data_IF_098366668294
#
_entry.id   IF_098366668294
#
_cell.length_a   1.000
_cell.length_b   1.000
_cell.length_c   1.000
_cell.angle_alpha   90.00
_cell.angle_beta   90.00
_cell.angle_gamma   90.00
#
_symmetry.space_group_name_H-M   'P 1'
#
loop_
_entity.id
_entity.type
_entity.pdbx_description
1 polymer ?
#
# COMPACT_ATOMS: atom_id res chain seq x y z
N UNK A 1 2.26 12.50 -9.85
CA UNK A 1 3.13 13.46 -8.50
C UNK A 1 3.51 12.24 -7.89
N UNK A 2 3.00 11.47 -7.55
CA UNK A 2 3.85 10.51 -6.21
C UNK A 2 5.42 9.26 -6.90
N UNK A 3 4.93 9.16 -8.28
CA UNK A 3 6.59 8.81 -8.76
C UNK A 3 7.75 9.46 -9.03
N UNK A 4 7.28 11.10 -8.94
CA UNK A 4 8.24 12.04 -9.37
C UNK A 4 8.59 12.46 -7.74
N UNK A 5 8.20 11.95 -6.42
CA UNK A 5 7.96 12.23 -5.42
C UNK A 5 9.32 11.36 -4.54
N UNK A 6 8.23 10.10 -4.86
CA UNK A 6 9.38 9.23 -4.70
C UNK A 6 10.67 8.99 -5.34
N UNK A 7 10.77 8.91 -6.35
CA UNK A 7 12.43 9.34 -7.33
C UNK A 7 13.06 10.31 -6.15
N UNK A 8 12.75 11.57 -5.99
CA UNK A 8 13.31 12.68 -6.02
C UNK A 8 14.01 12.37 -4.03
N UNK A 9 12.82 11.49 -3.43
CA UNK A 9 13.17 11.40 -2.28
C UNK A 9 14.08 9.96 -2.18
N UNK A 10 13.95 9.14 -3.08
CA UNK A 10 15.00 8.27 -3.44
C UNK A 10 16.39 8.63 -3.37
N UNK A 11 16.61 9.12 -4.46
CA UNK A 11 17.47 9.95 -4.87
C UNK A 11 18.57 10.46 -3.92
N UNK A 12 17.96 11.47 -2.93
CA UNK A 12 18.39 12.38 -2.06
C UNK A 12 18.61 10.90 -0.90
N UNK A 13 18.05 9.98 -0.50
CA UNK A 13 18.31 8.94 0.21
C UNK A 13 19.11 8.08 -0.07
N UNK A 14 20.02 8.40 -1.40
CA UNK A 14 20.80 7.13 -2.34
C UNK A 14 20.20 5.80 -1.95
N UNK A 15 18.87 5.79 -1.92
CA UNK A 15 18.39 4.60 -2.05
C UNK A 15 18.07 3.50 -3.20
N UNK A 16 18.84 2.71 -3.87
CA UNK A 16 18.53 1.51 -5.04
C UNK A 16 16.95 1.70 -5.45
N UNK A 17 16.21 2.26 -6.78
CA UNK A 17 15.12 2.07 -6.94
C UNK A 17 15.25 0.96 -7.90
N UNK A 18 14.05 -0.17 -7.92
CA UNK A 18 14.00 -1.59 -8.33
C UNK A 18 13.45 -1.01 -9.74
N UNK A 19 12.96 -2.00 -10.89
CA UNK A 19 12.75 -1.60 -11.79
C UNK A 19 11.21 -1.90 -11.62
N UNK A 20 10.62 -2.56 -10.93
CA UNK A 20 8.94 -2.61 -10.49
C UNK A 20 8.09 -1.76 -9.73
N UNK A 21 9.27 -0.88 -9.18
CA UNK A 21 8.61 0.41 -8.77
C UNK A 21 7.54 1.30 -8.84
N UNK A 22 7.52 1.49 -10.44
CA UNK A 22 6.49 2.11 -10.88
C UNK A 22 4.96 1.06 -10.33
N UNK A 23 5.03 -0.88 -10.74
CA UNK A 23 3.97 -1.24 -10.85
C UNK A 23 3.40 -1.09 -9.15
N UNK A 24 4.58 -1.25 -7.97
CA UNK A 24 3.91 -0.80 -6.87
C UNK A 24 3.40 0.23 -6.29
N UNK A 25 3.70 1.39 -6.92
CA UNK A 25 3.16 2.80 -6.91
C UNK A 25 1.67 2.79 -7.08
N UNK A 26 1.08 2.17 -8.62
CA UNK A 26 0.14 1.88 -9.02
C UNK A 26 -0.92 1.20 -8.16
N UNK A 27 -0.13 0.06 -7.73
CA UNK A 27 -0.76 -0.94 -6.71
C UNK A 27 -1.37 -0.57 -5.24
N UNK A 28 -0.06 0.09 -4.50
CA UNK A 28 -0.31 1.01 -3.57
C UNK A 28 -1.53 1.95 -3.38
N UNK A 29 -1.78 2.82 -4.76
CA UNK A 29 -2.49 4.06 -5.58
C UNK A 29 -3.78 3.58 -5.42
N UNK A 30 -3.74 2.30 -6.26
CA UNK A 30 -5.33 1.50 -6.23
C UNK A 30 -5.73 1.03 -5.41
N UNK A 31 -5.53 0.67 -3.93
CA UNK A 31 -5.83 0.62 -2.57
C UNK A 31 -6.06 1.08 -1.79
N UNK A 32 -4.88 2.55 -1.95
CA UNK A 32 -5.60 3.66 -1.34
C UNK A 32 -7.32 4.30 -1.82
N UNK A 33 -7.20 4.43 -2.83
CA UNK A 33 -7.95 4.77 -3.99
C UNK A 33 -9.56 4.19 -3.53
N UNK A 34 -9.63 3.19 -3.52
CA UNK A 34 -10.72 2.37 -3.02
C UNK A 34 -10.97 2.14 -1.79
N UNK A 35 -10.41 2.20 -0.69
CA UNK A 35 -10.38 2.45 0.69
C UNK A 35 -11.16 3.80 0.80
N UNK A 36 -10.33 4.78 0.45
CA UNK A 36 -10.81 6.23 0.46
C UNK A 36 -11.60 6.41 -0.37
N UNK A 37 -12.30 5.99 -1.96
CA UNK A 37 -13.55 6.16 -2.37
C UNK A 37 -15.16 5.33 -1.82
N UNK A 38 -14.45 4.67 -0.62
CA UNK A 38 -15.26 3.78 -0.72
C UNK A 38 -15.83 2.72 -1.60
N UNK A 39 -15.29 2.16 -2.52
CA UNK A 39 -15.94 1.55 -3.64
C UNK A 39 -14.55 0.99 -4.34
N UNK A 40 -14.92 -0.06 -4.87
CA UNK A 40 -13.46 -0.57 -6.13
C UNK A 40 -13.35 0.25 -7.35
N UNK A 41 -11.95 0.02 -8.05
CA UNK A 41 -12.02 1.14 -9.19
C UNK A 41 -12.43 0.54 -10.28
N UNK A 42 -13.49 -0.05 -10.28
CA UNK A 42 -14.90 -0.52 -11.28
C UNK A 42 -15.86 -0.18 -10.97
N UNK A 43 -16.48 0.23 -9.54
CA UNK A 43 -17.53 0.68 -8.98
C UNK A 43 -18.38 -0.16 -8.72
N UNK A 44 -18.28 -1.42 -8.77
CA UNK A 44 -18.84 -3.13 -8.25
C UNK A 44 -19.25 -3.09 -7.17
N UNK A 45 -18.63 -3.07 -6.56
CA UNK A 45 -18.67 -3.47 -4.87
C UNK A 45 -18.14 -2.04 -4.04
N UNK A 46 -19.24 -1.76 -3.48
CA UNK A 46 -18.68 -0.52 -2.36
C UNK A 46 -18.57 -1.65 -0.84
N UNK A 47 -17.75 -0.40 -0.36
CA UNK A 47 -16.76 -0.89 0.65
C UNK A 47 -16.88 -0.02 1.69
N UNK A 48 -16.35 -0.38 2.57
CA UNK A 48 -16.21 0.64 3.78
C UNK A 48 -15.30 1.64 4.02
N UNK A 49 -15.38 2.64 4.22
CA UNK A 49 -13.96 3.26 4.37
C UNK A 49 -13.13 3.71 5.62
N UNK A 50 -11.79 3.75 6.02
CA UNK A 50 -11.63 4.01 6.63
C UNK A 50 -11.21 4.91 7.52
N UNK A 51 -11.25 5.29 8.66
CA UNK A 51 -11.12 6.80 9.52
C UNK A 51 -9.79 8.22 8.95
N UNK A 52 -8.83 7.15 8.44
CA UNK A 52 -7.65 7.82 8.20
C UNK A 52 -8.02 8.48 6.58
N UNK A 53 -7.13 9.40 6.31
CA UNK A 53 -7.08 10.45 5.06
C UNK A 53 -6.72 9.51 3.78
N UNK A 54 -5.65 8.86 4.08
CA UNK A 54 -5.29 8.01 2.63
C UNK A 54 -4.64 8.86 1.61
N UNK A 55 -4.04 10.03 1.60
CA UNK A 55 -3.47 11.20 1.58
C UNK A 55 -2.46 10.12 0.32
N UNK A 56 -2.05 11.74 -0.67
CA UNK A 56 -1.14 11.97 -1.38
C UNK A 56 -0.01 11.25 -1.00
N UNK A 57 0.52 12.07 -0.03
CA UNK A 57 1.47 12.14 1.27
C UNK A 57 1.83 10.87 1.76
N UNK A 58 1.08 10.03 2.91
CA UNK A 58 1.07 8.84 2.92
C UNK A 58 1.26 8.50 1.84
N UNK A 59 0.80 8.12 0.44
CA UNK A 59 1.09 7.08 -0.40
C UNK A 59 2.79 7.20 -0.56
N UNK A 60 3.40 8.43 -0.86
CA UNK A 60 4.75 8.69 -0.89
C UNK A 60 5.44 8.13 0.07
N UNK A 61 5.25 8.50 1.38
CA UNK A 61 5.92 7.90 2.74
C UNK A 61 5.91 6.03 2.53
N UNK A 62 4.79 5.65 2.49
CA UNK A 62 4.62 4.08 1.95
C UNK A 62 5.74 3.55 1.09
N UNK A 63 6.16 4.29 0.24
CA UNK A 63 6.66 3.62 -1.31
C UNK A 63 8.04 4.09 -0.31
N UNK A 64 8.39 4.94 -0.22
CA UNK A 64 9.51 5.53 0.66
C UNK A 64 10.09 4.63 1.42
N UNK A 65 9.38 4.39 2.46
CA UNK A 65 9.71 3.29 3.53
C UNK A 65 9.72 1.68 2.95
N UNK A 66 8.94 1.44 1.81
CA UNK A 66 9.27 -0.14 1.11
C UNK A 66 10.65 0.08 0.39
N UNK A 67 11.00 0.95 -0.65
CA UNK A 67 12.21 1.68 -0.72
C UNK A 67 13.37 1.31 0.25
N UNK A 68 13.40 1.62 1.54
CA UNK A 68 14.16 1.58 2.94
C UNK A 68 14.36 0.49 3.08
N UNK A 69 13.04 -0.57 3.23
CA UNK A 69 13.10 -1.59 3.76
C UNK A 69 13.90 -2.55 2.88
N UNK A 70 13.40 -2.32 1.53
CA UNK A 70 14.09 -3.37 0.35
C UNK A 70 15.76 -3.25 -0.02
N UNK A 71 16.31 -1.94 0.35
CA UNK A 71 16.94 -1.54 0.32
C UNK A 71 18.53 -2.28 1.21
N UNK A 72 17.77 -2.13 2.50
CA UNK A 72 18.46 -2.57 3.93
C UNK A 72 18.22 -3.98 4.30
N UNK A 73 17.17 -4.69 3.58
CA UNK A 73 16.79 -5.83 4.64
C UNK A 73 15.93 -6.96 3.58
N UNK A 74 16.15 -6.82 2.53
CA UNK A 74 14.71 -7.54 1.24
C UNK A 74 16.23 -8.00 0.04
N UNK A 75 17.22 -7.64 0.00
CA UNK A 75 18.08 -7.80 -0.96
C UNK A 75 18.08 -6.91 -2.13
N UNK A 76 17.21 -5.52 -1.69
CA UNK A 76 16.94 -4.41 -3.42
C UNK A 76 15.84 -4.91 -3.80
N UNK A 77 14.36 -5.83 -3.42
CA UNK A 77 13.64 -5.99 -3.95
C UNK A 77 12.33 -5.55 -3.33
N UNK A 78 11.64 -4.63 -3.72
CA UNK A 78 10.76 -4.01 -3.18
C UNK A 78 9.26 -5.01 -3.92
N UNK A 79 8.85 -5.69 -2.41
CA UNK A 79 7.74 -6.36 -2.52
C UNK A 79 6.49 -6.13 -1.42
N UNK A 80 5.06 -6.54 -1.72
CA UNK A 80 4.56 -6.80 -0.86
C UNK A 80 4.64 -6.30 1.15
N UNK A 81 5.69 -7.57 1.32
CA UNK A 81 5.81 -7.85 2.72
C UNK A 81 6.85 -6.48 3.08
N UNK A 82 7.33 -5.93 2.27
CA UNK A 82 8.20 -5.06 2.49
C UNK A 82 7.22 -3.51 2.59
N UNK A 83 6.62 -3.66 1.79
CA UNK A 83 5.38 -2.33 2.26
C UNK A 83 3.71 -2.52 2.98
N UNK A 84 3.84 -3.62 3.55
CA UNK A 84 2.59 -4.11 4.54
C UNK A 84 2.79 -2.89 5.46
N UNK A 85 3.99 -2.90 6.31
CA UNK A 85 3.98 -2.49 7.92
C UNK A 85 3.17 -0.86 7.48
N UNK A 86 3.84 -0.26 6.23
CA UNK A 86 3.35 1.05 6.19
C UNK A 86 2.13 1.36 5.61
N UNK A 87 1.85 0.52 4.95
CA UNK A 87 0.45 0.86 4.23
C UNK A 87 -0.48 0.22 5.65
N UNK A 88 -0.45 -0.69 6.13
CA UNK A 88 -1.18 -0.91 7.72
C UNK A 88 -1.18 0.62 8.67
N UNK A 89 0.22 0.73 8.46
CA UNK A 89 -0.30 2.15 9.47
C UNK A 89 -0.41 3.62 8.43
N UNK A 90 -0.94 3.14 7.61
CA UNK A 90 -1.33 4.63 6.56
C UNK A 90 -3.13 4.10 6.95
N UNK A 91 -3.70 2.82 6.95
CA UNK A 91 -4.95 2.89 6.88
C UNK A 91 -5.25 2.63 7.88
N UNK A 92 -4.59 2.09 9.00
CA UNK A 92 -5.54 1.71 10.11
C UNK A 92 -4.85 2.69 11.17
N UNK A 93 -5.71 3.72 12.01
CA UNK A 93 -5.52 4.80 12.73
C UNK A 93 -6.38 4.22 14.09
N UNK A 94 -7.49 4.30 13.55
CA UNK A 94 -8.17 3.27 14.55
C UNK A 94 -8.31 1.82 14.69
N UNK A 95 -7.93 0.98 16.15
CA UNK A 95 -7.10 0.08 15.65
C UNK A 95 -8.32 -1.14 15.57
N UNK A 96 -8.88 -0.76 16.20
CA UNK A 96 -10.52 -1.37 16.17
C UNK A 96 -11.31 -1.33 14.79
N UNK A 97 -11.67 0.10 14.51
CA UNK A 97 -12.94 0.22 13.20
C UNK A 97 -11.99 0.25 11.99
N UNK A 98 -10.58 0.30 11.84
CA UNK A 98 -10.31 0.65 10.09
C UNK A 98 -9.76 -0.99 10.12
N UNK A 99 -9.01 -1.62 11.26
CA UNK A 99 -8.91 -2.91 11.41
C UNK A 99 -10.04 -3.77 10.60
N UNK A 100 -11.23 -3.28 10.79
CA UNK A 100 -12.09 -4.51 10.06
C UNK A 100 -12.56 -3.94 8.74
N UNK A 101 -12.41 -2.71 8.60
CA UNK A 101 -12.69 -1.82 7.28
C UNK A 101 -11.51 -2.99 6.28
N UNK A 102 -10.42 -3.23 6.93
CA UNK A 102 -9.29 -3.46 6.37
C UNK A 102 -9.27 -4.78 5.78
N UNK A 103 -9.61 -5.81 6.59
CA UNK A 103 -9.85 -7.38 6.75
C UNK A 103 -11.12 -7.42 5.96
N UNK A 104 -11.82 -6.77 5.43
CA UNK A 104 -13.15 -7.08 5.21
C UNK A 104 -13.09 -6.45 3.81
N UNK A 105 -12.15 -5.91 3.17
CA UNK A 105 -11.56 -5.20 1.75
C UNK A 105 -10.23 -6.15 1.26
N UNK A 106 -9.97 -7.07 2.32
CA UNK A 106 -8.95 -8.25 2.20
C UNK A 106 -9.43 -9.25 1.39
N UNK A 107 -10.72 -9.63 2.39
CA UNK A 107 -11.74 -11.20 1.42
C UNK A 107 -12.19 -10.74 0.57
N UNK A 108 -12.91 -9.09 0.82
CA UNK A 108 -13.84 -9.34 -0.85
C UNK A 108 -13.37 -8.89 -2.41
N UNK A 109 -11.95 -8.05 -1.44
CA UNK A 109 -11.14 -7.23 -3.11
C UNK A 109 -10.30 -8.35 -3.54
N UNK A 110 -9.03 -8.01 -2.43
CA UNK A 110 -7.88 -8.60 -2.58
C UNK A 110 -7.90 -10.04 -2.86
N UNK A 111 -8.44 -10.54 -2.57
CA UNK A 111 -8.58 -12.30 -2.07
C UNK A 111 -8.58 -12.67 -3.63
N UNK A 112 -9.20 -11.95 -4.31
CA UNK A 112 -10.16 -12.41 -5.35
C UNK A 112 -8.95 -12.17 -6.66
N UNK A 113 -8.25 -10.74 -6.69
CA UNK A 113 -7.06 -10.52 -7.01
C UNK A 113 -5.68 -11.01 -7.50
N UNK A 114 -5.51 -12.16 -8.06
CA UNK A 114 -4.21 -12.93 -8.37
C UNK A 114 -2.80 -12.22 -8.06
N UNK A 115 -2.90 -10.81 -9.03
CA UNK A 115 -1.97 -10.13 -9.26
C UNK A 115 -1.56 -8.93 -7.78
N UNK A 116 -2.72 -9.12 -7.23
CA UNK A 116 -2.34 -8.57 -5.48
C UNK A 116 -2.28 -9.90 -4.00
N UNK A 117 -2.16 -10.99 -4.41
CA UNK A 117 -1.44 -11.85 -3.59
C UNK A 117 -0.84 -11.67 -2.75
N UNK A 118 0.52 -10.97 -3.01
CA UNK A 118 1.57 -10.69 -2.14
C UNK A 118 0.68 -9.97 -0.88
N UNK A 119 0.23 -8.96 -1.46
CA UNK A 119 -0.30 -7.87 -0.61
C UNK A 119 -1.90 -8.42 0.00
N UNK A 120 -2.48 -9.30 -0.21
CA UNK A 120 -3.46 -10.18 0.73
C UNK A 120 -2.87 -10.38 1.41
N UNK A 121 -2.17 -11.60 1.33
CA UNK A 121 -1.01 -12.42 2.08
C UNK A 121 -0.12 -11.39 3.27
N UNK A 122 0.20 -10.47 2.90
CA UNK A 122 1.32 -9.69 3.31
C UNK A 122 0.34 -8.58 4.36
N UNK A 123 -0.49 -7.86 4.05
CA UNK A 123 -1.64 -7.48 5.00
C UNK A 123 -2.53 -8.01 6.24
N UNK A 124 -2.55 -9.42 5.54
CA UNK A 124 -3.56 -10.15 6.72
C UNK A 124 -2.16 -10.62 7.76
N UNK A 125 -1.14 -10.90 7.40
CA UNK A 125 -0.12 -11.47 8.61
C UNK A 125 0.62 -9.94 9.33
N UNK A 126 0.23 -8.70 9.35
CA UNK A 126 0.66 -7.42 9.93
C UNK A 126 -0.82 -6.61 10.56
N UNK A 127 -1.98 -7.75 10.62
CA UNK A 127 -3.31 -7.04 11.19
C UNK A 127 -3.42 -8.06 11.82
#
# INVERSE_FOLDING_TARGET
IVSRRVGEMAGGLELPVPKNVGEEIARVLTIFRELRSGATADGKVTLKTPSGSLSTAEAIATMVSGLSQAAWFDDGKLHAEGLAPSLVGAIVKDPVQDKVVLEEYLETVLKKRPDYAGYYAALNAAI
#
